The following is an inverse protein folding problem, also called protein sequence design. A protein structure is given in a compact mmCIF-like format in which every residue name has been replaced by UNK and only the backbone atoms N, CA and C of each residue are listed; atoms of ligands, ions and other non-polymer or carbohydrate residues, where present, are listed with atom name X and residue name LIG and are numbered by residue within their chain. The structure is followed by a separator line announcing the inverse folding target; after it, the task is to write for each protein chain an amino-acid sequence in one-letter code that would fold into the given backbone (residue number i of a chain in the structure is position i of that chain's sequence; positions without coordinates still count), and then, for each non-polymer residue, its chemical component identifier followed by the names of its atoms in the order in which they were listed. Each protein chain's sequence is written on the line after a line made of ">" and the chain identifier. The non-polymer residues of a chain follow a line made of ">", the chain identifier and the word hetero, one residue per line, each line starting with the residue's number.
data_IF_346668851925
#
_entry.id   IF_346668851925
#
_cell.length_a   1.000
_cell.length_b   1.000
_cell.length_c   1.000
_cell.angle_alpha   90.00
_cell.angle_beta   90.00
_cell.angle_gamma   90.00
#
_symmetry.space_group_name_H-M   'P 1'
#
loop_
_entity.id
_entity.type
_entity.pdbx_description
1 polymer ?
#
# COMPACT_ATOMS: atom_id res chain seq x y z
N UNK A 1 26.35 17.29 -11.38
CA UNK A 1 25.17 16.66 -10.19
C UNK A 1 25.03 17.47 -9.79
N UNK A 2 23.66 18.27 -9.23
CA UNK A 2 23.65 19.65 -7.97
C UNK A 2 23.03 19.04 -7.11
N UNK A 3 23.64 19.64 -6.03
CA UNK A 3 23.11 18.93 -4.69
C UNK A 3 21.87 19.32 -4.22
N UNK A 4 20.76 18.17 -3.86
CA UNK A 4 19.39 18.11 -3.49
C UNK A 4 19.59 18.91 -2.55
N UNK A 5 18.31 19.89 -2.72
CA UNK A 5 17.82 21.28 -2.40
C UNK A 5 17.30 20.46 -0.56
N UNK A 6 17.76 21.67 0.37
CA UNK A 6 17.61 21.09 1.53
C UNK A 6 16.27 20.63 2.24
N UNK A 7 15.28 21.31 1.31
CA UNK A 7 13.71 21.33 1.37
C UNK A 7 13.29 19.57 1.34
N UNK A 8 13.99 18.58 0.09
CA UNK A 8 13.87 17.60 -0.08
C UNK A 8 14.41 16.67 0.62
N UNK A 9 15.61 17.13 1.26
CA UNK A 9 16.32 16.09 2.26
C UNK A 9 15.07 16.15 3.48
N UNK A 10 14.96 17.41 4.16
CA UNK A 10 13.71 17.13 5.41
C UNK A 10 12.97 16.52 4.90
N UNK A 11 12.22 16.53 3.94
CA UNK A 11 11.04 15.81 3.58
C UNK A 11 11.29 14.07 3.58
N UNK A 12 12.31 13.97 2.86
CA UNK A 12 13.11 12.30 3.08
C UNK A 12 13.51 12.10 4.25
N UNK A 13 13.90 12.96 5.63
CA UNK A 13 13.74 12.66 6.65
C UNK A 13 12.49 12.63 7.83
N UNK A 14 11.84 13.44 7.19
CA UNK A 14 9.82 13.40 7.78
C UNK A 14 9.05 11.68 7.18
N UNK A 15 9.82 11.67 6.30
CA UNK A 15 9.40 10.49 5.87
C UNK A 15 9.49 8.92 6.22
N UNK A 16 10.72 8.98 6.79
CA UNK A 16 11.49 8.19 7.45
C UNK A 16 11.20 8.51 9.06
N UNK A 17 10.81 9.04 9.26
CA UNK A 17 9.77 9.42 10.64
C UNK A 17 8.65 8.20 10.90
N UNK A 18 7.63 8.89 10.14
CA UNK A 18 6.75 8.35 9.51
C UNK A 18 6.53 6.85 9.01
N UNK A 19 7.77 6.65 8.24
CA UNK A 19 7.93 5.06 8.20
C UNK A 19 8.14 4.19 9.35
N UNK A 20 9.08 5.15 10.17
CA UNK A 20 8.99 4.68 11.92
C UNK A 20 7.79 4.13 12.54
N UNK A 21 6.69 5.09 12.57
CA UNK A 21 5.85 5.12 12.95
C UNK A 21 4.92 3.97 12.50
N UNK A 22 5.00 3.27 11.43
CA UNK A 22 4.10 2.47 10.37
C UNK A 22 3.14 3.13 10.02
N UNK A 23 3.16 4.99 9.74
CA UNK A 23 2.55 5.53 8.80
C UNK A 23 2.67 5.72 7.59
N UNK A 24 2.74 4.56 6.97
CA UNK A 24 2.68 4.52 5.42
C UNK A 24 1.93 5.94 4.63
N UNK A 25 0.89 5.69 5.15
CA UNK A 25 0.05 7.20 3.95
C UNK A 25 0.55 8.44 4.38
N UNK A 26 1.16 8.45 5.37
CA UNK A 26 1.71 9.77 5.67
C UNK A 26 3.01 10.00 5.49
N UNK A 27 4.30 8.71 4.76
CA UNK A 27 5.78 8.38 4.48
C UNK A 27 5.32 8.59 2.66
N UNK A 28 4.49 7.93 2.51
CA UNK A 28 4.57 8.01 0.68
C UNK A 28 3.94 9.80 -0.13
N UNK A 29 3.32 10.50 1.15
CA UNK A 29 3.17 11.75 0.81
C UNK A 29 4.08 12.31 1.16
N UNK A 30 5.05 12.41 1.86
CA UNK A 30 6.51 12.89 2.22
C UNK A 30 7.18 13.09 0.81
N UNK A 31 7.60 11.51 0.80
CA UNK A 31 8.38 10.97 -0.32
C UNK A 31 8.12 11.80 -1.98
N UNK A 32 6.58 11.63 -2.08
CA UNK A 32 6.10 12.32 -3.37
C UNK A 32 6.25 13.55 -3.01
N UNK A 33 6.37 14.60 -2.07
CA UNK A 33 6.46 16.06 -2.23
C UNK A 33 8.08 16.26 -2.36
N UNK A 34 8.90 15.39 -1.87
CA UNK A 34 10.15 15.13 -1.80
C UNK A 34 10.57 14.68 -3.73
N UNK A 35 10.14 14.34 -3.94
CA UNK A 35 9.98 13.94 -5.45
C UNK A 35 10.20 14.98 -6.27
N UNK A 36 8.51 15.49 -6.02
CA UNK A 36 7.72 17.09 -6.81
C UNK A 36 9.04 18.45 -6.45
N UNK A 37 9.88 18.35 -6.14
CA UNK A 37 10.62 19.31 -5.76
C UNK A 37 12.71 19.04 -5.99
N UNK A 38 12.53 17.66 -6.28
CA UNK A 38 13.46 17.43 -6.67
C UNK A 38 13.77 15.66 -6.65
N UNK A 39 13.39 15.28 -8.61
CA UNK A 39 12.99 14.47 -9.18
C UNK A 39 14.22 13.50 -9.56
N UNK A 40 15.81 14.36 -9.51
CA UNK A 40 16.83 14.02 -10.06
C UNK A 40 17.50 13.27 -9.07
N UNK A 41 17.07 12.81 -7.78
CA UNK A 41 17.25 11.64 -6.83
C UNK A 41 16.73 10.88 -6.82
N UNK A 42 17.42 9.16 -7.15
CA UNK A 42 16.92 8.35 -6.99
C UNK A 42 16.48 7.41 -5.77
N UNK A 43 17.37 7.95 -4.94
CA UNK A 43 16.96 7.75 -3.80
C UNK A 43 15.43 7.68 -2.73
N UNK A 44 14.43 8.99 -3.72
CA UNK A 44 13.68 9.12 -3.07
C UNK A 44 12.34 8.26 -3.93
N UNK A 45 12.29 7.74 -5.34
CA UNK A 45 11.94 6.73 -5.71
C UNK A 45 11.70 5.41 -4.81
N UNK A 46 12.88 4.82 -4.51
CA UNK A 46 13.42 3.33 -3.68
C UNK A 46 12.49 3.57 -2.06
N UNK A 47 12.88 4.86 -1.44
CA UNK A 47 12.03 5.14 -0.06
C UNK A 47 10.61 4.69 -0.41
N UNK A 48 10.02 5.53 -1.09
CA UNK A 48 8.26 5.37 -2.05
C UNK A 48 7.85 4.41 -2.08
N UNK A 49 8.80 3.16 -2.44
CA UNK A 49 8.83 1.64 -2.78
C UNK A 49 8.72 0.67 -1.90
N UNK A 50 9.82 1.32 -0.49
CA UNK A 50 9.76 0.22 0.40
C UNK A 50 8.65 0.45 1.12
N UNK A 51 7.74 1.81 1.20
CA UNK A 51 6.17 1.85 1.88
C UNK A 51 5.05 0.36 1.15
N UNK A 52 5.62 -1.06 2.20
CA UNK A 52 4.54 -1.90 2.20
C UNK A 52 3.20 -1.37 1.49
N UNK A 53 2.67 -1.35 0.31
CA UNK A 53 1.43 -0.84 -0.39
C UNK A 53 0.62 -1.38 0.23
N UNK A 54 -0.20 -0.71 0.96
CA UNK A 54 -1.83 -0.23 1.72
C UNK A 54 -2.06 -0.99 1.18
N UNK A 55 -3.00 -2.48 1.24
CA UNK A 55 -4.08 -3.28 1.01
C UNK A 55 -5.13 -2.26 1.04
N UNK A 56 -6.05 -1.83 -0.38
CA UNK A 56 -7.06 -1.15 -0.73
C UNK A 56 -8.13 -0.99 0.82
N UNK A 57 -7.82 0.50 1.37
CA UNK A 57 -9.19 0.00 2.46
C UNK A 57 -10.06 -0.65 2.02
N UNK A 58 -10.98 -1.29 2.95
CA UNK A 58 -11.46 -2.14 2.69
C UNK A 58 -13.31 -1.95 2.59
N UNK A 59 -13.12 -1.01 1.50
CA UNK A 59 -14.54 -0.35 1.03
C UNK A 59 -15.24 -1.68 0.46
N UNK A 60 -16.32 -2.51 1.12
CA UNK A 60 -16.83 -3.43 0.56
C UNK A 60 -16.54 -4.30 1.66
N UNK A 61 -17.04 -4.38 2.94
CA UNK A 61 -17.54 -4.88 3.64
C UNK A 61 -18.91 -5.51 3.20
N UNK A 62 -18.98 -6.13 1.72
CA UNK A 62 -20.17 -7.28 1.59
C UNK A 62 -19.90 -8.13 2.40
N UNK A 63 -20.53 -8.18 3.47
CA UNK A 63 -20.72 -10.21 4.06
C UNK A 63 -21.28 -10.70 2.95
N UNK A 64 -20.01 -11.68 2.45
CA UNK A 64 -20.97 -12.83 2.08
C UNK A 64 -21.25 -13.90 2.70
N UNK A 65 -22.80 -13.05 2.95
CA UNK A 65 -24.14 -14.05 3.28
C UNK A 65 -24.57 -14.80 1.56
N UNK A 66 -23.54 -15.25 0.84
CA UNK A 66 -23.47 -15.84 -0.14
C UNK A 66 -24.03 -17.49 0.17
N UNK A 67 -24.94 -17.25 0.52
CA UNK A 67 -25.78 -18.89 0.88
C UNK A 67 -25.08 -19.83 1.26
N UNK A 68 -25.35 -20.71 2.82
CA UNK A 68 -24.78 -21.59 3.14
C UNK A 68 -25.37 -22.49 1.99
N UNK A 69 -24.67 -23.61 1.05
CA UNK A 69 -25.04 -24.87 0.15
C UNK A 69 -25.71 -25.54 1.06
N UNK A 70 -26.99 -25.74 1.32
CA UNK A 70 -27.75 -26.56 2.06
C UNK A 70 -26.85 -28.02 1.77
N UNK A 71 -26.78 -28.86 2.64
CA UNK A 71 -26.13 -30.22 2.46
C UNK A 71 -27.64 -31.01 2.16
N UNK A 72 -28.18 -30.59 0.93
CA UNK A 72 -29.20 -31.56 0.42
C UNK A 72 -28.52 -33.44 -0.07
N UNK A 73 -28.53 -33.79 1.24
CA UNK A 73 -28.68 -35.37 1.04
C UNK A 73 -29.97 -35.47 -0.18
N UNK A 74 -29.30 -36.22 -1.62
CA UNK A 74 -30.25 -37.22 -2.45
C UNK A 74 -29.58 -37.71 -3.36
N UNK A 75 -28.79 -38.87 -2.68
CA UNK A 75 -28.85 -40.31 -3.65
C UNK A 75 -28.79 -41.01 -4.97
N UNK A 76 -28.51 -41.82 -4.88
CA UNK A 76 -27.72 -42.27 -6.03
C UNK A 76 -28.35 -42.81 -7.46
N UNK A 77 -27.27 -42.89 -8.77
CA UNK A 77 -27.80 -44.09 -9.38
C UNK A 77 -26.77 -44.76 -10.53
N UNK A 78 -26.69 -45.97 -10.31
CA UNK A 78 -25.84 -46.58 -11.00
C UNK A 78 -25.17 -46.50 -12.11
N UNK A 79 -23.94 -46.79 -12.44
CA UNK A 79 -23.81 -46.75 -14.28
C UNK A 79 -23.44 -48.29 -14.51
N UNK A 80 -23.64 -48.71 -15.51
CA UNK A 80 -23.96 -50.54 -16.21
C UNK A 80 -23.08 -51.18 -16.40
#
# INVERSE_FOLDING_TARGET
>A
MGSPPAEAVELKNKGNEAFKKQDWPSAVDFYTKAIDAYDQEPSFYTNRAQVPGRPPPAMHATPLTRCHRPTSSSRPTAWP
#
